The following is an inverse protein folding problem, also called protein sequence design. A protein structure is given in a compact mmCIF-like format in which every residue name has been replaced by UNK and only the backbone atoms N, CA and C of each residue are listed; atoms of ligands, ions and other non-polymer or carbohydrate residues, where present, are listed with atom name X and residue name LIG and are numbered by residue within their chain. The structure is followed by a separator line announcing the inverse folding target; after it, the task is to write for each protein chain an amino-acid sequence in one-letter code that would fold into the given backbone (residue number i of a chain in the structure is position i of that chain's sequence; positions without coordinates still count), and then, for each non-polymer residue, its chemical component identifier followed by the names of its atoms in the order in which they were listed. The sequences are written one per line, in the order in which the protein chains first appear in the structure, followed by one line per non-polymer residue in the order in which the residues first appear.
data_IF_062564210328
#
_entry.id   IF_062564210328
#
_cell.length_a   1.000
_cell.length_b   1.000
_cell.length_c   1.000
_cell.angle_alpha   90.00
_cell.angle_beta   90.00
_cell.angle_gamma   90.00
#
_symmetry.space_group_name_H-M   'P 1'
#
loop_
_entity.id
_entity.type
_entity.pdbx_description
1 polymer ?
#
# COMPACT_ATOMS: atom_id res chain seq x y z
N UNK A 1 -100.93 17.86 -5.03
CA UNK A 1 -100.50 16.83 -5.82
C UNK A 1 -98.96 17.29 -6.44
N UNK A 2 -98.34 16.18 -6.30
CA UNK A 2 -96.76 16.10 -7.31
C UNK A 2 -95.37 16.29 -6.74
N UNK A 3 -94.55 16.17 -6.43
CA UNK A 3 -93.25 15.82 -6.69
C UNK A 3 -92.17 16.67 -7.10
N UNK A 4 -90.63 16.78 -6.72
CA UNK A 4 -89.77 15.92 -6.67
C UNK A 4 -88.68 15.98 -5.22
N UNK A 5 -88.24 15.50 -4.34
CA UNK A 5 -87.06 14.60 -4.70
C UNK A 5 -86.07 15.39 -5.71
N UNK A 6 -84.80 15.40 -4.78
CA UNK A 6 -83.23 15.23 -5.06
C UNK A 6 -82.48 14.89 -3.76
N UNK A 7 -82.47 13.76 -3.67
CA UNK A 7 -81.13 13.07 -2.86
C UNK A 7 -80.20 13.10 -3.80
N UNK A 8 -78.62 13.08 -3.52
CA UNK A 8 -77.24 11.85 -3.14
C UNK A 8 -76.23 12.70 -3.03
N UNK A 9 -75.39 12.51 -2.17
CA UNK A 9 -74.68 11.92 -1.57
C UNK A 9 -73.17 11.71 -2.48
N UNK A 10 -72.37 11.72 -1.38
CA UNK A 10 -70.60 11.29 -1.92
C UNK A 10 -70.13 10.41 -2.74
N UNK A 11 -69.76 10.38 -3.30
CA UNK A 11 -68.72 9.25 -4.36
C UNK A 11 -68.02 8.44 -3.33
N UNK A 12 -68.61 7.04 -2.90
CA UNK A 12 -67.47 5.92 -2.44
C UNK A 12 -67.24 4.82 -3.54
N UNK A 13 -65.80 5.05 -4.17
CA UNK A 13 -65.68 3.51 -5.07
C UNK A 13 -64.36 4.03 -5.61
N UNK A 14 -63.21 3.65 -4.83
CA UNK A 14 -62.01 4.26 -5.42
C UNK A 14 -60.72 2.93 -5.10
N UNK A 15 -61.34 2.15 -4.83
CA UNK A 15 -60.12 1.14 -3.61
C UNK A 15 -59.87 -0.39 -4.02
N UNK A 16 -60.52 -0.32 -5.42
CA UNK A 16 -60.11 -1.88 -6.18
C UNK A 16 -58.46 -1.29 -6.89
N UNK A 17 -58.91 -0.39 -7.65
CA UNK A 17 -57.81 -0.38 -8.94
C UNK A 17 -56.60 0.16 -8.36
N UNK A 18 -56.45 0.69 -7.39
CA UNK A 18 -55.12 0.97 -6.52
C UNK A 18 -54.21 0.09 -6.00
N UNK A 19 -55.38 -0.61 -5.54
CA UNK A 19 -54.57 -2.12 -4.64
C UNK A 19 -54.00 -3.13 -6.36
N UNK A 20 -54.69 -2.89 -7.09
CA UNK A 20 -53.82 -3.93 -8.31
C UNK A 20 -52.97 -3.26 -8.94
N UNK A 21 -52.96 -2.24 -9.25
CA UNK A 21 -51.71 -1.20 -9.66
C UNK A 21 -50.26 -1.44 -8.97
N UNK A 22 -51.01 -1.05 -7.31
CA UNK A 22 -49.67 -1.29 -6.24
C UNK A 22 -48.97 -2.77 -6.00
N UNK A 23 -49.89 -3.74 -6.07
CA UNK A 23 -49.47 -5.21 -6.32
C UNK A 23 -49.20 -5.54 -7.51
N UNK A 24 -49.08 -4.85 -8.66
CA UNK A 24 -48.24 -4.91 -9.87
C UNK A 24 -46.96 -4.46 -9.67
N UNK A 25 -46.87 -3.59 -9.25
CA UNK A 25 -45.60 -3.11 -8.96
C UNK A 25 -44.91 -3.03 -7.93
N UNK A 26 -45.40 -4.14 -6.91
CA UNK A 26 -44.50 -4.40 -5.97
C UNK A 26 -43.83 -5.88 -6.64
N UNK A 27 -45.01 -6.42 -7.29
CA UNK A 27 -44.93 -8.24 -8.33
C UNK A 27 -43.31 -7.98 -9.04
N UNK A 28 -43.59 -6.23 -9.78
CA UNK A 28 -42.76 -5.99 -10.65
C UNK A 28 -41.12 -5.84 -10.14
N UNK A 29 -41.24 -5.41 -9.07
CA UNK A 29 -40.04 -4.81 -8.23
C UNK A 29 -39.24 -5.93 -7.61
N UNK A 30 -40.05 -6.96 -7.12
CA UNK A 30 -39.40 -7.78 -6.67
C UNK A 30 -38.89 -8.94 -7.76
N UNK A 31 -39.57 -9.00 -8.93
CA UNK A 31 -39.17 -9.78 -9.76
C UNK A 31 -37.66 -9.76 -10.48
N UNK A 32 -37.65 -8.05 -10.63
CA UNK A 32 -36.39 -6.84 -10.77
C UNK A 32 -35.22 -7.93 -9.70
N UNK A 33 -35.45 -7.58 -8.15
CA UNK A 33 -34.71 -7.77 -7.56
C UNK A 33 -33.97 -9.09 -7.60
N UNK A 34 -35.04 -10.03 -7.79
CA UNK A 34 -34.69 -11.59 -7.69
C UNK A 34 -33.76 -11.89 -9.42
N UNK A 35 -34.15 -11.16 -10.17
CA UNK A 35 -33.30 -11.01 -11.70
C UNK A 35 -32.03 -10.35 -10.93
N UNK A 36 -31.87 -9.59 -10.61
CA UNK A 36 -30.37 -8.98 -10.21
C UNK A 36 -29.44 -9.99 -9.58
N UNK A 37 -30.21 -10.47 -8.51
CA UNK A 37 -29.66 -11.71 -7.43
C UNK A 37 -29.19 -12.82 -8.15
N UNK A 38 -30.13 -13.42 -9.12
CA UNK A 38 -29.68 -14.60 -9.98
C UNK A 38 -28.50 -14.41 -10.97
N UNK A 39 -28.51 -12.85 -11.20
CA UNK A 39 -27.29 -12.31 -12.32
C UNK A 39 -25.86 -12.56 -11.46
N UNK A 40 -26.35 -12.10 -10.44
CA UNK A 40 -25.21 -11.90 -9.06
C UNK A 40 -24.84 -13.46 -8.60
N UNK A 41 -25.47 -13.99 -8.59
CA UNK A 41 -24.81 -15.59 -8.10
C UNK A 41 -24.34 -16.13 -9.34
N UNK A 42 -24.93 -16.12 -10.51
CA UNK A 42 -24.32 -16.78 -11.76
C UNK A 42 -23.12 -16.40 -12.08
N UNK A 43 -22.72 -14.99 -11.56
CA UNK A 43 -21.76 -14.46 -12.06
C UNK A 43 -20.44 -15.01 -11.06
N UNK A 44 -20.92 -14.97 -10.38
CA UNK A 44 -20.09 -15.47 -8.84
C UNK A 44 -19.83 -17.10 -9.19
N UNK A 45 -20.63 -17.42 -9.46
CA UNK A 45 -20.20 -19.15 -10.14
C UNK A 45 -19.50 -19.48 -11.29
N UNK A 46 -19.48 -18.46 -12.43
CA UNK A 46 -18.96 -18.60 -13.06
C UNK A 46 -17.26 -18.01 -13.59
N UNK A 47 -17.00 -17.77 -11.92
CA UNK A 47 -15.86 -17.27 -11.57
C UNK A 47 -15.33 -17.89 -10.83
N UNK A 48 -15.58 -19.44 -10.27
CA UNK A 48 -15.41 -21.15 -9.37
C UNK A 48 -15.82 -21.93 -10.45
N UNK A 49 -15.60 -22.15 -11.78
CA UNK A 49 -16.15 -23.09 -12.52
C UNK A 49 -14.95 -23.18 -13.54
N UNK A 50 -14.08 -23.75 -12.59
CA UNK A 50 -12.68 -24.42 -13.70
C UNK A 50 -13.19 -25.81 -14.41
N UNK A 51 -12.98 -25.63 -15.59
CA UNK A 51 -13.18 -26.83 -16.83
C UNK A 51 -11.97 -27.74 -15.98
N UNK A 52 -12.19 -29.48 -15.30
CA UNK A 52 -11.68 -30.52 -15.25
C UNK A 52 -11.62 -31.25 -16.65
N UNK A 53 -10.40 -31.75 -16.94
CA UNK A 53 -9.93 -33.03 -17.77
C UNK A 53 -8.98 -33.57 -16.53
N UNK A 54 -9.59 -34.96 -15.81
CA UNK A 54 -8.90 -35.90 -15.54
C UNK A 54 -7.68 -36.25 -14.81
N UNK A 55 -7.39 -36.12 -14.23
CA UNK A 55 -6.15 -36.88 -12.73
C UNK A 55 -5.66 -37.60 -13.36
N UNK A 56 -4.21 -37.29 -14.41
CA UNK A 56 -3.56 -39.13 -13.56
C UNK A 56 -2.39 -38.59 -12.56
N UNK A 57 -2.42 -38.69 -11.16
CA UNK A 57 -1.95 -39.25 -10.37
C UNK A 57 -0.21 -39.44 -10.92
N UNK A 58 0.67 -38.66 -10.71
CA UNK A 58 1.70 -38.53 -10.44
C UNK A 58 2.53 -37.83 -9.45
N UNK A 59 3.03 -39.12 -8.78
CA UNK A 59 3.32 -38.19 -6.78
C UNK A 59 4.32 -37.16 -7.06
N UNK A 60 4.11 -36.54 -6.32
CA UNK A 60 5.16 -35.31 -5.51
C UNK A 60 6.46 -35.86 -5.42
N UNK A 61 7.68 -35.16 -5.59
CA UNK A 61 9.00 -35.56 -4.87
C UNK A 61 8.53 -34.13 -3.36
N UNK A 62 9.41 -34.86 -2.59
CA UNK A 62 8.98 -34.47 -0.79
C UNK A 62 9.15 -32.75 -0.87
N UNK A 63 8.50 -31.75 0.40
CA UNK A 63 8.90 -30.39 0.42
C UNK A 63 10.53 -30.21 0.79
N UNK A 64 11.08 -29.63 -0.04
CA UNK A 64 11.92 -29.12 -0.21
C UNK A 64 11.87 -27.55 0.54
N UNK A 65 12.05 -27.35 1.60
CA UNK A 65 11.59 -26.27 2.91
C UNK A 65 11.91 -24.94 2.06
N UNK A 66 10.79 -23.66 2.89
CA UNK A 66 10.44 -22.43 1.99
C UNK A 66 11.64 -22.11 1.35
N UNK A 67 12.40 -22.16 0.10
CA UNK A 67 13.04 -21.06 -0.49
C UNK A 67 12.88 -19.66 -0.23
N UNK A 68 13.74 -18.90 -0.05
CA UNK A 68 14.12 -17.25 -0.65
C UNK A 68 12.95 -16.95 -1.59
N UNK A 69 12.16 -16.24 -1.66
CA UNK A 69 11.49 -15.33 -2.32
C UNK A 69 12.21 -15.11 -3.16
N UNK A 70 12.01 -15.61 -4.89
CA UNK A 70 13.07 -15.45 -5.83
C UNK A 70 13.94 -14.24 -5.91
N UNK A 71 15.40 -14.45 -5.81
CA UNK A 71 16.28 -13.69 -6.70
C UNK A 71 15.95 -13.68 -8.26
N UNK A 72 15.67 -13.20 -8.83
CA UNK A 72 15.25 -12.76 -10.18
C UNK A 72 15.66 -11.60 -10.64
N UNK A 73 16.57 -11.18 -10.69
CA UNK A 73 17.53 -9.90 -10.93
C UNK A 73 18.85 -10.20 -11.88
N UNK A 74 19.63 -10.96 -11.97
CA UNK A 74 20.42 -10.86 -12.76
C UNK A 74 21.30 -10.47 -13.81
N UNK A 75 22.21 -9.78 -13.70
CA UNK A 75 22.28 -8.31 -14.57
C UNK A 75 23.23 -7.64 -13.87
N UNK A 76 23.87 -6.27 -14.58
CA UNK A 76 24.10 -5.38 -13.96
C UNK A 76 23.82 -4.41 -15.36
N UNK A 77 23.35 -2.65 -14.90
CA UNK A 77 23.73 -1.81 -15.95
C UNK A 77 21.84 -1.58 -15.88
N UNK A 78 21.44 -0.46 -16.82
CA UNK A 78 20.15 0.12 -16.61
C UNK A 78 19.07 -0.12 -16.81
N UNK A 79 19.02 -1.65 -17.57
CA UNK A 79 18.26 -2.35 -17.93
C UNK A 79 17.72 -3.52 -16.51
N UNK A 80 18.86 -3.88 -16.09
CA UNK A 80 18.73 -4.91 -15.21
C UNK A 80 17.64 -3.85 -13.95
N UNK A 81 18.46 -3.09 -13.76
CA UNK A 81 17.60 -1.83 -12.61
C UNK A 81 16.52 -1.38 -12.17
N UNK A 82 16.57 -1.46 -14.10
CA UNK A 82 14.64 -0.82 -14.36
C UNK A 82 13.71 -2.11 -14.17
N UNK A 83 14.03 -3.25 -14.66
CA UNK A 83 13.58 -4.48 -14.28
C UNK A 83 13.61 -4.50 -13.19
N UNK A 84 14.46 -4.43 -12.05
CA UNK A 84 14.38 -4.47 -10.44
C UNK A 84 13.54 -3.51 -9.97
N UNK A 85 13.82 -2.29 -10.20
CA UNK A 85 12.68 -1.12 -9.29
C UNK A 85 10.98 -1.58 -9.91
N UNK A 86 11.16 -2.32 -11.38
CA UNK A 86 9.37 -2.64 -11.60
C UNK A 86 8.95 -3.42 -11.05
N UNK A 87 9.70 -4.67 -11.03
CA UNK A 87 9.03 -5.68 -10.24
C UNK A 87 8.04 -5.71 -9.39
N UNK A 88 6.85 -6.24 -9.26
CA UNK A 88 6.15 -5.92 -8.14
C UNK A 88 6.18 -6.24 -6.83
N UNK A 89 6.14 -6.30 -6.15
CA UNK A 89 5.87 -7.11 -4.52
C UNK A 89 4.51 -7.36 -4.05
N UNK A 90 4.26 -8.31 -3.15
CA UNK A 90 3.37 -9.34 -2.67
C UNK A 90 2.36 -7.96 -2.64
N UNK A 91 1.01 -8.25 -3.04
CA UNK A 91 0.01 -7.16 -3.02
C UNK A 91 -0.66 -7.78 -1.33
N UNK A 92 -1.25 -6.56 -0.67
CA UNK A 92 -1.91 -6.99 0.68
C UNK A 92 -3.18 -5.95 0.59
N UNK A 93 -4.12 -6.20 1.03
CA UNK A 93 -5.37 -5.58 1.38
C UNK A 93 -5.15 -4.70 2.45
N UNK A 94 -5.65 -3.18 2.33
CA UNK A 94 -5.34 -2.05 3.38
C UNK A 94 -5.70 -2.47 4.43
N UNK A 95 -6.81 -2.75 4.89
CA UNK A 95 -6.41 -3.29 6.44
C UNK A 95 -4.99 -3.92 6.56
N UNK A 96 -4.11 -4.44 5.82
CA UNK A 96 -3.00 -4.82 6.79
C UNK A 96 -2.27 -3.56 6.94
N UNK A 97 -2.49 -2.30 7.26
CA UNK A 97 -1.53 -1.40 7.31
C UNK A 97 -2.08 -1.38 8.76
N UNK A 98 -3.50 -1.69 9.40
CA UNK A 98 -3.81 -1.11 10.70
C UNK A 98 -3.28 -2.03 11.45
N UNK A 99 -3.46 -1.48 13.27
CA UNK A 99 -2.71 -2.00 13.80
C UNK A 99 -3.55 -3.33 14.55
N UNK A 100 -2.83 -4.30 14.50
CA UNK A 100 -3.62 -5.88 14.34
C UNK A 100 -2.57 -6.81 15.18
N UNK A 101 -2.76 -8.08 15.29
CA UNK A 101 -2.22 -9.01 16.02
C UNK A 101 -0.90 -9.07 15.37
N UNK A 102 0.62 -9.27 16.06
CA UNK A 102 2.00 -9.24 15.69
C UNK A 102 1.84 -11.51 15.85
N UNK A 103 2.55 -11.66 14.56
CA UNK A 103 3.16 -12.67 14.09
C UNK A 103 4.44 -13.25 15.56
N UNK A 104 3.81 -14.43 15.29
CA UNK A 104 5.39 -15.32 16.08
C UNK A 104 6.18 -15.77 15.21
N UNK A 105 6.29 -15.96 13.76
CA UNK A 105 6.71 -16.11 12.66
C UNK A 105 7.87 -14.94 12.71
N UNK A 106 9.50 -15.52 11.52
CA UNK A 106 10.53 -14.22 11.76
C UNK A 106 10.51 -14.52 9.89
N UNK A 107 10.69 -13.21 9.60
CA UNK A 107 10.79 -13.63 7.89
C UNK A 107 13.01 -13.42 8.00
N UNK A 108 13.28 -13.76 8.94
CA UNK A 108 15.00 -14.06 8.67
C UNK A 108 15.16 -12.77 10.28
N UNK A 109 16.97 -13.17 10.35
CA UNK A 109 17.36 -12.23 11.66
C UNK A 109 17.11 -11.03 11.02
N UNK A 110 16.94 -10.06 12.47
CA UNK A 110 17.23 -8.64 12.21
C UNK A 110 18.41 -8.43 11.54
N UNK A 111 18.23 -6.82 10.68
CA UNK A 111 18.59 -6.36 10.19
C UNK A 111 19.78 -5.07 11.08
N UNK A 112 21.21 -5.37 10.97
CA UNK A 112 21.57 -4.39 11.90
C UNK A 112 22.02 -3.12 10.57
N UNK A 113 21.63 -1.75 11.40
CA UNK A 113 21.79 -0.71 10.60
C UNK A 113 23.48 0.18 10.72
N UNK A 114 23.75 0.35 10.28
CA UNK A 114 25.59 1.27 10.48
C UNK A 114 24.64 2.57 11.03
N UNK A 115 25.57 3.27 11.59
CA UNK A 115 25.57 4.41 12.09
C UNK A 115 26.16 5.66 10.68
N UNK A 116 25.04 6.90 10.65
CA UNK A 116 25.58 7.92 9.42
C UNK A 116 26.79 8.61 10.07
N UNK A 117 28.00 8.32 9.14
CA UNK A 117 29.23 8.93 9.30
C UNK A 117 29.08 10.36 9.38
N UNK A 118 27.63 11.13 8.25
CA UNK A 118 27.72 12.48 8.18
C UNK A 118 26.36 12.87 8.54
N UNK A 119 26.24 13.71 10.02
CA UNK A 119 25.17 13.99 10.12
C UNK A 119 24.41 15.68 10.24
N UNK A 120 25.77 16.22 10.17
CA UNK A 120 25.96 18.25 9.86
C UNK A 120 25.88 18.75 9.21
N UNK A 121 25.18 19.28 8.39
CA UNK A 121 25.44 20.63 7.25
C UNK A 121 24.31 19.54 6.10
N UNK A 122 23.42 18.53 6.81
CA UNK A 122 23.25 17.98 4.94
C UNK A 122 21.69 17.65 5.73
N UNK A 123 20.77 17.89 4.88
CA UNK A 123 19.35 17.80 4.83
C UNK A 123 19.00 16.49 5.44
N UNK A 124 19.28 15.20 5.14
CA UNK A 124 19.28 13.99 5.58
C UNK A 124 20.94 13.29 6.26
N UNK A 125 21.04 12.74 7.04
CA UNK A 125 22.28 12.04 7.29
C UNK A 125 22.65 10.99 6.10
N UNK A 126 23.87 11.13 5.76
CA UNK A 126 24.35 10.27 5.21
C UNK A 126 26.09 9.63 5.42
N UNK A 127 26.79 8.94 4.19
CA UNK A 127 27.95 8.32 4.32
C UNK A 127 28.00 6.73 4.91
N UNK A 128 26.75 6.20 4.72
CA UNK A 128 26.60 4.89 4.90
C UNK A 128 27.63 3.88 3.90
N UNK A 129 27.95 2.83 4.95
CA UNK A 129 29.08 1.56 4.18
C UNK A 129 28.51 1.12 2.90
N UNK A 130 29.33 0.85 1.87
CA UNK A 130 28.99 0.54 0.67
C UNK A 130 28.62 -1.35 0.75
N UNK A 131 27.20 -1.03 1.34
CA UNK A 131 26.40 -2.61 1.71
C UNK A 131 25.02 -2.03 1.80
N UNK A 132 24.28 -3.53 1.54
CA UNK A 132 22.45 -3.30 1.72
C UNK A 132 22.45 -3.17 2.46
N UNK A 133 22.87 -3.32 3.83
CA UNK A 133 22.32 -2.66 4.69
C UNK A 133 22.90 -0.79 5.28
N UNK A 134 23.90 -0.33 4.23
CA UNK A 134 24.31 0.98 4.27
C UNK A 134 23.11 1.47 3.23
N UNK A 135 22.72 1.04 2.20
CA UNK A 135 21.23 1.13 1.29
C UNK A 135 19.92 1.22 2.12
N UNK A 136 19.84 0.42 3.14
CA UNK A 136 18.95 0.89 3.99
C UNK A 136 18.97 1.42 5.14
N UNK A 137 20.06 1.85 5.48
CA UNK A 137 20.06 2.43 6.12
C UNK A 137 19.79 4.23 5.73
N UNK A 138 20.61 4.77 4.49
CA UNK A 138 19.95 5.81 3.41
C UNK A 138 18.16 5.86 3.31
N UNK A 139 17.81 4.95 2.72
CA UNK A 139 16.19 4.62 2.75
C UNK A 139 15.69 5.17 4.42
N UNK A 140 16.27 4.99 5.26
CA UNK A 140 15.58 4.84 6.77
C UNK A 140 15.51 6.37 7.15
N UNK A 141 16.78 6.61 6.63
CA UNK A 141 16.96 8.18 7.34
C UNK A 141 16.20 9.81 6.11
N UNK A 142 16.44 8.90 4.69
CA UNK A 142 15.52 9.75 3.67
C UNK A 142 14.27 9.96 4.28
N UNK A 143 13.66 8.33 4.40
CA UNK A 143 12.06 8.42 4.73
C UNK A 143 11.51 9.10 6.17
N UNK A 144 12.65 9.02 7.01
CA UNK A 144 12.27 9.33 8.52
C UNK A 144 12.13 11.00 8.07
N UNK A 145 12.98 11.81 7.66
CA UNK A 145 12.90 13.24 7.24
C UNK A 145 12.34 13.79 6.70
N UNK A 146 11.55 12.69 5.63
CA UNK A 146 10.62 13.16 4.37
C UNK A 146 9.45 12.93 4.77
N UNK A 147 9.34 11.97 5.92
CA UNK A 147 7.93 12.05 6.23
C UNK A 147 7.20 12.91 7.22
N UNK A 148 8.52 13.63 7.84
CA UNK A 148 8.07 14.25 8.82
C UNK A 148 6.87 15.83 8.42
N UNK A 149 5.95 15.09 9.51
CA UNK A 149 4.43 15.82 9.49
C UNK A 149 3.77 15.76 8.31
N UNK A 150 4.10 14.30 7.74
CA UNK A 150 3.42 14.12 6.69
C UNK A 150 3.33 15.07 5.54
N UNK A 151 4.38 16.04 5.50
CA UNK A 151 4.34 17.27 4.15
C UNK A 151 5.04 16.99 2.82
N UNK A 152 4.60 16.59 1.53
CA UNK A 152 4.71 16.59 0.44
C UNK A 152 5.89 17.39 0.13
N UNK A 153 5.93 18.49 0.88
CA UNK A 153 7.06 19.49 0.47
C UNK A 153 7.95 19.11 1.32
N UNK A 154 8.15 18.64 2.36
CA UNK A 154 9.32 17.91 3.11
C UNK A 154 10.14 16.97 2.58
N UNK A 155 9.05 15.73 2.07
CA UNK A 155 9.18 14.97 0.97
C UNK A 155 9.99 15.02 0.13
N UNK A 156 9.50 15.91 -0.76
CA UNK A 156 10.31 16.97 -1.80
C UNK A 156 11.71 17.12 -1.83
N UNK A 157 12.51 17.86 -0.85
CA UNK A 157 12.97 18.37 -0.14
C UNK A 157 13.95 17.22 -0.29
N UNK A 158 13.77 16.56 0.84
CA UNK A 158 14.29 15.19 1.55
C UNK A 158 14.78 14.73 0.21
N UNK A 159 13.72 13.82 -0.77
CA UNK A 159 13.80 13.28 -1.34
C UNK A 159 15.03 14.07 -2.93
N UNK A 160 14.80 14.84 -3.38
CA UNK A 160 15.59 16.02 -4.50
C UNK A 160 16.97 15.79 -3.60
N UNK A 161 17.17 16.15 -2.51
CA UNK A 161 18.29 16.56 -1.72
C UNK A 161 19.40 15.37 -2.05
N UNK A 162 18.81 13.94 -2.50
CA UNK A 162 19.47 12.55 -2.07
C UNK A 162 18.84 11.75 -3.48
N UNK A 163 18.70 12.36 -4.51
CA UNK A 163 18.13 11.77 -5.64
C UNK A 163 19.47 12.34 -6.90
N UNK A 164 19.76 11.40 -7.45
CA UNK A 164 20.54 11.34 -8.74
C UNK A 164 19.59 12.42 -9.97
N UNK A 165 20.68 12.69 -11.01
CA UNK A 165 20.11 13.91 -12.20
C UNK A 165 19.37 12.80 -12.95
N UNK A 166 17.93 12.89 -13.11
CA UNK A 166 17.17 11.61 -14.15
C UNK A 166 16.55 10.67 -13.22
N UNK A 167 16.45 10.88 -11.96
CA UNK A 167 15.95 9.78 -11.33
C UNK A 167 14.53 10.14 -11.20
N UNK A 168 13.39 9.49 -10.77
CA UNK A 168 11.78 9.37 -10.93
C UNK A 168 11.20 11.28 -10.46
N UNK A 169 10.73 11.94 -11.31
CA UNK A 169 10.00 13.41 -10.28
C UNK A 169 9.46 12.60 -9.31
N UNK A 170 9.77 13.85 -7.92
CA UNK A 170 9.31 13.36 -6.71
C UNK A 170 7.67 13.79 -6.75
N UNK A 171 6.96 14.32 -7.55
CA UNK A 171 6.08 14.34 -7.52
C UNK A 171 5.12 12.86 -7.69
N UNK A 172 5.98 12.00 -8.33
CA UNK A 172 5.27 10.95 -9.26
C UNK A 172 5.83 9.41 -8.13
N UNK A 173 6.80 9.55 -7.22
CA UNK A 173 7.20 8.83 -6.63
C UNK A 173 5.76 8.35 -5.39
N UNK A 174 5.89 6.80 -5.36
CA UNK A 174 4.62 6.60 -4.50
C UNK A 174 4.34 7.13 -3.24
N UNK A 175 5.61 7.44 -2.16
CA UNK A 175 5.58 8.45 -0.95
C UNK A 175 5.34 9.73 -1.13
N UNK A 176 5.01 10.18 -1.94
CA UNK A 176 4.71 11.53 -2.67
C UNK A 176 3.25 11.18 -2.56
N UNK A 177 2.64 10.46 -2.87
CA UNK A 177 1.15 10.37 -3.42
C UNK A 177 0.94 9.87 -1.92
N UNK A 178 1.23 9.09 -1.33
CA UNK A 178 0.65 8.48 -0.39
C UNK A 178 0.55 10.03 1.07
N UNK A 179 1.18 10.47 0.96
CA UNK A 179 1.14 11.92 1.99
C UNK A 179 0.36 12.92 1.45
N UNK A 180 0.03 13.16 0.02
CA UNK A 180 -1.01 14.01 -0.79
C UNK A 180 -2.51 13.43 -0.25
N UNK A 181 -2.64 12.01 -0.25
CA UNK A 181 -3.28 11.39 -0.13
C UNK A 181 -4.10 10.97 1.47
N UNK A 182 -2.93 10.98 2.47
CA UNK A 182 -3.10 11.35 3.80
C UNK A 182 -3.77 12.18 4.56
N UNK A 183 -3.06 13.86 3.80
CA UNK A 183 -3.22 15.22 4.21
C UNK A 183 -4.78 15.32 3.52
N UNK A 184 -4.70 14.57 2.31
CA UNK A 184 -6.49 15.08 1.96
C UNK A 184 -7.87 14.13 2.78
N UNK A 185 -7.74 12.84 3.17
CA UNK A 185 -8.08 11.67 4.14
C UNK A 185 -8.29 13.02 5.66
N UNK A 186 -7.31 13.35 5.84
CA UNK A 186 -6.87 13.59 7.17
C UNK A 186 -7.71 15.25 7.34
N UNK A 187 -8.11 15.81 6.14
CA UNK A 187 -8.81 17.69 6.14
C UNK A 187 -7.50 18.18 6.56
N UNK A 188 -6.30 18.10 6.29
CA UNK A 188 -5.08 18.77 6.03
C UNK A 188 -5.05 19.90 4.89
N UNK A 189 -4.13 21.20 5.22
CA UNK A 189 -3.90 22.39 4.25
C UNK A 189 -2.93 21.16 3.45
N UNK A 190 -2.71 21.04 2.44
CA UNK A 190 -1.89 20.24 0.67
C UNK A 190 -0.72 20.54 1.17
N UNK A 191 0.18 21.35 1.99
CA UNK A 191 1.42 21.34 2.28
C UNK A 191 1.43 22.41 3.52
N UNK A 192 3.13 22.44 4.21
CA UNK A 192 2.70 23.72 5.42
C UNK A 192 2.51 22.48 6.95
N UNK A 193 3.01 23.42 7.47
CA UNK A 193 2.31 23.09 9.48
C UNK A 193 1.41 22.81 9.29
N UNK A 194 1.05 21.88 10.15
CA UNK A 194 -0.34 21.58 10.54
C UNK A 194 -0.53 21.15 12.24
N UNK A 195 -1.34 21.31 13.18
CA UNK A 195 -1.33 21.43 14.21
C UNK A 195 -1.48 19.88 14.58
N UNK A 196 -1.48 18.90 13.87
CA UNK A 196 -1.02 17.61 14.12
C UNK A 196 0.36 17.39 14.43
N UNK A 197 0.83 16.18 15.39
CA UNK A 197 2.14 16.37 15.40
C UNK A 197 2.19 14.62 15.04
N UNK A 198 2.87 14.32 13.42
CA UNK A 198 3.20 13.18 12.90
C UNK A 198 4.45 12.97 12.43
N UNK A 199 4.88 11.54 12.96
CA UNK A 199 6.37 11.08 13.01
C UNK A 199 5.96 9.35 12.68
N UNK A 200 7.27 9.02 11.71
CA UNK A 200 7.50 8.29 11.39
C UNK A 200 8.61 7.31 11.84
N UNK A 201 8.12 6.31 12.58
CA UNK A 201 9.43 5.70 13.25
C UNK A 201 9.64 3.98 12.32
N UNK A 202 10.99 4.29 12.20
CA UNK A 202 11.13 3.05 11.22
C UNK A 202 11.32 1.95 12.23
N UNK A 203 10.54 0.26 11.68
CA UNK A 203 10.23 -0.52 12.49
C UNK A 203 11.66 -1.93 11.67
N UNK A 204 11.03 -2.15 10.44
CA UNK A 204 11.72 -3.08 9.58
C UNK A 204 11.88 -2.44 8.57
N UNK A 205 12.92 -3.59 7.80
CA UNK A 205 13.07 -3.22 6.12
C UNK A 205 13.00 -4.83 5.49
N UNK A 206 13.64 -4.98 3.84
CA UNK A 206 13.56 -5.85 3.44
C UNK A 206 14.92 -5.35 2.06
N UNK A 207 15.29 -6.55 1.41
CA UNK A 207 16.11 -5.69 0.18
C UNK A 207 14.97 -6.56 -0.85
N UNK A 208 14.69 -5.89 -1.90
CA UNK A 208 13.94 -6.33 -2.51
C UNK A 208 14.81 -7.20 -4.08
N UNK A 209 15.95 -6.36 -3.85
CA UNK A 209 17.03 -6.84 -4.44
C UNK A 209 18.46 -6.27 -4.67
N UNK A 210 19.20 -6.47 -5.44
CA UNK A 210 20.88 -5.94 -5.71
C UNK A 210 21.11 -6.26 -7.28
N UNK A 211 21.69 -5.37 -7.64
CA UNK A 211 22.37 -5.91 -9.02
C UNK A 211 23.64 -6.69 -8.59
N UNK A 212 24.34 -7.69 -9.75
CA UNK A 212 25.80 -8.82 -9.33
C UNK A 212 26.81 -7.78 -8.79
N UNK A 213 27.05 -6.61 -9.33
CA UNK A 213 28.28 -5.49 -9.17
C UNK A 213 27.71 -4.70 -7.58
N UNK A 214 26.73 -5.08 -6.86
CA UNK A 214 25.98 -4.65 -5.59
C UNK A 214 26.08 -2.91 -5.83
N UNK A 215 26.09 -2.44 -6.51
CA UNK A 215 26.16 -0.79 -6.95
C UNK A 215 24.90 -0.51 -6.64
N UNK A 216 23.66 -1.25 -7.01
CA UNK A 216 22.50 -1.18 -6.93
C UNK A 216 21.37 -1.72 -6.58
N UNK A 217 20.75 -0.83 -5.42
CA UNK A 217 19.69 -1.97 -4.28
C UNK A 217 18.50 -1.40 -4.63
N UNK A 218 17.42 -2.20 -4.74
CA UNK A 218 16.17 -1.99 -4.23
C UNK A 218 15.78 -2.36 -2.67
N UNK A 219 15.89 -0.83 -2.00
CA UNK A 219 15.56 -1.30 -0.44
C UNK A 219 14.21 -0.76 -0.11
N UNK A 220 13.77 -1.28 0.81
CA UNK A 220 12.16 -1.22 1.37
C UNK A 220 12.18 -1.14 2.27
N UNK A 221 11.81 -0.03 3.29
CA UNK A 221 11.27 0.45 4.73
C UNK A 221 10.07 -0.05 4.77
N UNK A 222 9.71 -0.65 6.65
CA UNK A 222 8.78 -0.28 7.01
C UNK A 222 8.52 0.23 8.49
N UNK A 223 7.57 1.51 8.40
CA UNK A 223 7.61 2.40 9.93
C UNK A 223 6.02 2.29 10.19
N UNK A 224 6.12 2.75 11.45
CA UNK A 224 5.00 2.94 12.35
C UNK A 224 4.68 4.86 12.18
N UNK A 225 3.47 5.11 11.42
CA UNK A 225 2.86 5.95 11.06
C UNK A 225 2.78 6.78 12.33
N UNK A 226 2.78 8.00 13.07
CA UNK A 226 1.93 7.89 14.39
C UNK A 226 1.36 9.38 14.47
N UNK A 227 0.55 9.92 14.41
CA UNK A 227 -0.62 10.82 14.27
C UNK A 227 -0.79 11.34 16.06
N UNK A 228 -0.48 12.33 16.58
CA UNK A 228 -0.86 12.65 17.42
C UNK A 228 -2.05 14.30 17.24
N UNK A 229 -3.10 14.48 17.42
CA UNK A 229 -3.72 15.44 17.17
C UNK A 229 -4.65 15.73 19.06
N UNK A 230 -3.88 16.44 19.73
CA UNK A 230 -4.49 17.09 21.16
C UNK A 230 -4.94 15.62 22.01
N UNK A 231 -3.78 15.06 22.06
CA UNK A 231 -3.54 13.42 22.39
C UNK A 231 -4.61 12.58 22.12
N UNK A 232 -5.39 12.52 20.98
CA UNK A 232 -5.82 11.63 20.18
C UNK A 232 -5.06 10.95 19.12
N UNK A 233 -4.18 9.82 19.25
CA UNK A 233 -3.24 9.16 18.44
C UNK A 233 -4.08 7.95 17.71
N UNK A 234 -3.73 8.10 16.31
CA UNK A 234 -3.77 7.63 15.33
C UNK A 234 -2.64 7.02 14.93
N UNK A 235 -2.21 5.80 14.66
CA UNK A 235 -0.95 4.75 14.10
C UNK A 235 -1.38 3.51 13.07
N UNK A 236 -0.53 3.59 11.83
CA UNK A 236 -0.85 2.87 10.41
C UNK A 236 0.87 2.27 10.41
N UNK A 237 0.85 1.31 9.86
CA UNK A 237 1.74 0.82 8.80
C UNK A 237 2.23 1.41 7.65
N UNK A 238 3.14 2.17 7.11
CA UNK A 238 3.42 2.92 5.72
C UNK A 238 5.04 2.41 5.79
N UNK A 239 5.04 2.08 4.66
CA UNK A 239 6.56 1.58 3.72
C UNK A 239 6.60 2.53 3.01
N UNK A 240 8.04 2.58 2.38
CA UNK A 240 8.52 3.18 1.35
C UNK A 240 9.66 2.20 0.60
N UNK A 241 9.79 2.06 -0.64
CA UNK A 241 10.74 1.68 -1.70
C UNK A 241 11.68 2.50 -2.52
N UNK A 242 13.17 2.76 -2.59
CA UNK A 242 13.52 3.70 -2.96
C UNK A 242 14.74 2.61 -4.11
N UNK A 243 15.18 3.32 -5.08
CA UNK A 243 15.51 2.36 -6.25
C UNK A 243 17.12 3.36 -5.50
N UNK A 244 18.15 2.54 -4.70
CA UNK A 244 19.57 2.98 -4.21
C UNK A 244 20.61 2.37 -5.25
N UNK A 245 21.25 3.83 -5.57
CA UNK A 245 22.74 3.20 -6.74
C UNK A 245 23.80 4.06 -5.61
N UNK A 246 24.76 3.55 -5.45
CA UNK A 246 26.11 3.25 -4.96
C UNK A 246 26.57 4.55 -5.69
N UNK A 247 26.96 6.03 -5.29
CA UNK A 247 27.96 7.11 -6.39
C UNK A 247 29.00 7.43 -5.23
N UNK A 248 30.37 7.28 -5.54
CA UNK A 248 31.46 7.71 -4.49
C UNK A 248 31.40 6.76 -3.21
N UNK A 249 30.85 7.69 -2.38
CA UNK A 249 30.58 7.10 -0.78
C UNK A 249 29.63 7.38 -0.20
N UNK A 250 28.60 7.67 -1.63
CA UNK A 250 27.24 8.28 -0.91
C UNK A 250 25.96 7.13 -1.93
N UNK A 251 25.08 6.61 -1.27
CA UNK A 251 24.23 6.04 -1.57
C UNK A 251 22.92 6.92 -1.81
N UNK A 252 22.29 7.33 -3.24
CA UNK A 252 21.38 8.09 -4.01
C UNK A 252 20.41 7.19 -4.13
N UNK A 253 19.56 7.75 -4.32
CA UNK A 253 18.20 7.43 -5.18
C UNK A 253 18.71 7.31 -6.74
N UNK A 254 18.52 6.27 -6.89
CA UNK A 254 18.97 6.29 -8.59
C UNK A 254 18.18 6.87 -9.31
N UNK A 255 18.99 7.12 -10.56
CA UNK A 255 18.30 7.68 -11.97
C UNK A 255 17.58 6.78 -12.99
N UNK A 256 16.52 6.89 -13.28
CA UNK A 256 15.42 5.57 -13.91
C UNK A 256 14.20 5.88 -13.32
N UNK A 257 13.45 4.21 -13.63
CA UNK A 257 12.18 4.48 -12.73
C UNK A 257 11.71 4.59 -11.54
N UNK A 258 11.03 4.75 -10.70
CA UNK A 258 10.45 4.77 -9.41
C UNK A 258 10.73 2.69 -9.02
N UNK A 259 10.97 2.64 -7.90
CA UNK A 259 10.36 1.74 -7.07
C UNK A 259 9.20 1.36 -7.09
N UNK A 260 8.26 -0.15 -7.64
CA UNK A 260 7.36 -0.72 -7.08
C UNK A 260 7.21 -0.29 -5.66
N UNK A 261 5.61 0.16 -5.69
CA UNK A 261 4.83 0.47 -4.36
C UNK A 261 5.35 -0.18 -2.89
N UNK A 262 5.51 0.30 -2.17
CA UNK A 262 6.11 -0.53 -0.87
C UNK A 262 4.39 -1.19 -0.02
N UNK A 263 4.55 -2.18 0.02
CA UNK A 263 3.33 -2.83 0.83
C UNK A 263 3.28 -1.99 2.08
N UNK A 264 2.14 -1.97 2.09
CA UNK A 264 2.09 -1.43 3.80
C UNK A 264 1.22 -2.09 4.36
N UNK A 265 1.91 -2.63 5.19
CA UNK A 265 1.79 -3.75 6.46
C UNK A 265 2.11 -3.46 7.86
N UNK A 266 0.93 -3.61 8.97
CA UNK A 266 1.41 -3.52 10.47
C UNK A 266 2.47 -4.01 10.68
N UNK A 267 3.76 -3.41 11.61
CA UNK A 267 5.13 -3.77 11.71
C UNK A 267 4.99 -4.79 12.47
N UNK A 268 5.44 -5.71 12.23
CA UNK A 268 5.78 -7.15 12.60
C UNK A 268 4.35 -8.29 12.58
N UNK A 269 3.17 -8.11 11.90
CA UNK A 269 2.12 -9.08 11.36
C UNK A 269 2.65 -9.98 10.34
N UNK A 270 1.94 -10.72 10.20
CA UNK A 270 1.89 -11.96 9.17
C UNK A 270 1.77 -11.76 8.21
N UNK A 271 1.36 -10.21 7.59
CA UNK A 271 1.85 -9.98 6.25
C UNK A 271 3.02 -9.54 6.29
N UNK A 272 3.38 -8.47 6.97
CA UNK A 272 4.90 -7.96 7.28
C UNK A 272 5.93 -9.11 7.19
N UNK A 273 5.92 -10.39 7.40
CA UNK A 273 6.36 -11.13 7.18
C UNK A 273 6.58 -12.04 6.28
N UNK A 274 5.21 -11.75 5.50
CA UNK A 274 5.27 -12.77 4.30
C UNK A 274 5.13 -11.84 3.35
N UNK A 275 5.76 -10.67 2.97
CA UNK A 275 6.30 -9.93 2.46
C UNK A 275 7.88 -9.40 2.15
N UNK A 276 8.29 -10.02 3.61
CA UNK A 276 9.72 -10.12 3.92
C UNK A 276 10.42 -9.25 4.69
N UNK A 277 9.45 -8.33 4.97
CA UNK A 277 9.73 -7.51 6.05
C UNK A 277 10.98 -8.08 7.89
N UNK A 278 12.19 -7.55 7.74
CA UNK A 278 13.09 -8.24 8.83
C UNK A 278 13.12 -6.90 9.73
N UNK A 279 12.91 -7.42 11.39
CA UNK A 279 12.72 -6.25 11.92
C UNK A 279 14.56 -5.59 11.70
N UNK A 280 14.89 -4.26 12.32
CA UNK A 280 16.14 -3.46 12.21
C UNK A 280 16.48 -3.18 13.41
N UNK A 281 17.77 -3.42 13.97
CA UNK A 281 18.12 -3.06 14.64
C UNK A 281 19.42 -1.90 15.19
N UNK A 282 19.21 -0.72 15.39
CA UNK A 282 19.69 1.05 15.26
C UNK A 282 20.89 0.72 16.39
#
# INVERSE_FOLDING_TARGET
MARSMNTDRAPAGGGRDGRRRALLIITGAVVLVLALLVGVVVSLTSMFGEDEPSSTYQSPPAPTGPGAGGSTGGGSGPEAEAALARAPMLDVPDQAALPHTLSMRSAGPPITLPAPQQVSGVLVPTGFPDTEQGAIAQVVELTRVGFTGADPQVWAQAYDSMAEPGAAPTAQTPASQDLVAFRRAANMPRTGATRARITWDPTSALVKGSTDDGSYVVACVLGELVTDYKGRVATGGLGNCLPMRRVGDQWLVASGPRAWVAPATWPGSDEAVAVGYRDILR
#
